data_IF_208516597357
#
_entry.id   IF_208516597357
#
_cell.length_a   1.000
_cell.length_b   1.000
_cell.length_c   1.000
_cell.angle_alpha   90.00
_cell.angle_beta   90.00
_cell.angle_gamma   90.00
#
_symmetry.space_group_name_H-M   'P 1'
#
loop_
_entity.id
_entity.type
_entity.pdbx_description
1 polymer ?
#
# COMPACT_ATOMS: atom_id res chain seq x y z
N UNK A 1 -14.11 23.59 29.42
CA UNK A 1 -12.78 23.78 28.74
C UNK A 1 -11.64 22.42 28.55
N UNK A 2 -12.01 21.42 29.47
CA UNK A 2 -11.34 19.93 28.83
C UNK A 2 -11.96 19.33 27.77
N UNK A 3 -13.41 18.66 27.22
CA UNK A 3 -14.13 18.25 26.57
C UNK A 3 -13.43 19.22 24.67
N UNK A 4 -13.55 20.02 25.16
CA UNK A 4 -12.99 21.26 23.43
C UNK A 4 -11.15 21.00 23.00
N UNK A 5 -10.59 20.68 24.48
CA UNK A 5 -9.18 20.40 24.18
C UNK A 5 -8.95 19.09 23.79
N UNK A 6 -9.52 17.79 24.79
CA UNK A 6 -9.58 16.46 23.96
C UNK A 6 -10.21 16.44 22.61
N UNK A 7 -11.00 17.20 22.01
CA UNK A 7 -11.28 17.21 20.66
C UNK A 7 -10.31 18.22 19.80
N UNK A 8 -9.82 18.73 20.25
CA UNK A 8 -9.06 18.93 19.65
C UNK A 8 -7.75 18.88 19.10
N UNK A 9 -7.08 17.89 20.66
CA UNK A 9 -5.93 16.99 20.23
C UNK A 9 -6.10 15.69 19.52
N UNK A 10 -7.41 15.04 19.30
CA UNK A 10 -7.64 13.93 18.36
C UNK A 10 -7.98 14.77 16.81
N UNK A 11 -8.53 15.86 16.35
CA UNK A 11 -8.93 15.96 15.33
C UNK A 11 -7.53 16.28 14.82
N UNK A 12 -6.36 16.80 15.13
CA UNK A 12 -4.56 17.00 15.09
C UNK A 12 -3.98 15.64 14.87
N UNK A 13 -4.16 14.52 16.02
CA UNK A 13 -3.62 13.47 15.39
C UNK A 13 -4.31 12.59 14.59
N UNK A 14 -5.58 12.87 14.04
CA UNK A 14 -6.09 12.00 13.03
C UNK A 14 -5.53 12.65 11.62
N UNK A 15 -5.30 14.21 11.60
CA UNK A 15 -4.53 15.10 10.58
C UNK A 15 -3.32 14.79 10.31
N UNK A 16 -2.36 14.31 11.11
CA UNK A 16 -1.16 13.82 11.27
C UNK A 16 -0.73 12.17 11.05
N UNK A 17 -2.21 11.50 10.86
CA UNK A 17 -2.23 10.09 10.58
C UNK A 17 -2.50 10.34 9.14
N UNK A 18 -3.31 10.84 8.83
CA UNK A 18 -3.89 10.90 7.35
C UNK A 18 -2.56 11.69 6.90
N UNK A 19 -1.92 12.63 6.97
CA UNK A 19 -0.86 13.30 6.31
C UNK A 19 0.48 12.38 5.91
N UNK A 20 0.69 11.40 7.19
CA UNK A 20 1.92 10.25 7.37
C UNK A 20 1.18 9.48 6.31
N UNK A 21 0.18 8.59 6.19
CA UNK A 21 -0.43 7.73 5.61
C UNK A 21 -0.28 8.42 3.54
N UNK A 22 -0.69 9.63 3.63
CA UNK A 22 -0.38 9.88 2.26
C UNK A 22 0.65 10.03 1.45
N UNK A 23 2.09 10.14 2.44
CA UNK A 23 3.10 10.32 1.87
C UNK A 23 3.99 8.66 1.39
N UNK A 24 2.84 7.09 1.78
CA UNK A 24 3.47 6.22 1.83
C UNK A 24 3.21 5.73 0.31
N UNK A 25 2.39 6.47 -0.64
CA UNK A 25 2.46 5.48 -1.85
C UNK A 25 2.99 6.53 -3.12
N UNK A 26 2.86 7.83 -3.17
CA UNK A 26 3.75 8.66 -4.31
C UNK A 26 4.82 8.35 -5.18
N UNK A 27 5.89 8.22 -4.11
CA UNK A 27 6.99 7.77 -4.58
C UNK A 27 6.83 6.18 -5.67
N UNK A 28 6.57 5.51 -5.74
CA UNK A 28 6.00 4.45 -6.32
C UNK A 28 5.20 4.80 -7.74
N UNK A 29 4.17 5.76 -7.42
CA UNK A 29 2.71 5.66 -8.72
C UNK A 29 3.52 7.18 -9.58
N UNK A 30 4.13 8.06 -8.83
CA UNK A 30 4.47 8.74 -9.32
C UNK A 30 5.79 8.36 -10.79
N UNK A 31 6.41 7.06 -11.19
CA UNK A 31 7.56 6.51 -11.64
C UNK A 31 6.55 6.23 -13.27
N UNK A 32 5.57 5.26 -13.24
CA UNK A 32 5.02 4.88 -14.09
C UNK A 32 4.41 6.13 -15.64
N UNK A 33 3.97 7.01 -15.22
CA UNK A 33 3.81 8.21 -15.81
C UNK A 33 5.09 8.83 -16.41
N UNK A 34 6.52 8.68 -15.65
CA UNK A 34 7.65 9.31 -16.52
C UNK A 34 8.55 8.14 -16.68
N UNK A 35 8.35 6.83 -17.08
CA UNK A 35 8.93 6.09 -17.03
C UNK A 35 10.22 5.87 -18.35
N UNK A 36 9.35 6.59 -19.66
CA UNK A 36 9.92 6.64 -20.89
C UNK A 36 11.65 7.52 -20.32
N UNK A 37 11.38 8.52 -19.92
CA UNK A 37 12.09 10.11 -19.58
C UNK A 37 13.29 9.22 -18.77
N UNK A 38 12.40 8.56 -17.69
CA UNK A 38 13.66 7.77 -16.65
C UNK A 38 14.71 6.99 -17.79
N UNK A 39 13.89 5.59 -18.25
CA UNK A 39 14.43 5.23 -19.19
C UNK A 39 15.58 5.36 -19.99
N UNK A 40 15.47 6.59 -20.55
CA UNK A 40 15.83 7.15 -21.74
C UNK A 40 17.31 7.58 -21.05
N UNK A 41 17.22 8.47 -19.85
CA UNK A 41 18.38 9.48 -18.93
C UNK A 41 18.91 8.44 -18.25
N UNK A 42 18.40 7.14 -17.61
CA UNK A 42 19.16 6.33 -17.07
C UNK A 42 19.46 5.00 -17.12
N UNK A 43 19.08 4.64 -18.55
CA UNK A 43 19.54 3.35 -19.25
C UNK A 43 18.90 2.22 -18.51
N UNK A 44 17.94 2.63 -18.07
CA UNK A 44 17.23 1.37 -17.32
C UNK A 44 16.22 0.71 -17.93
N UNK A 45 16.09 -0.39 -18.35
CA UNK A 45 15.31 -1.22 -19.24
C UNK A 45 14.15 -1.75 -18.29
N UNK A 46 13.13 -2.51 -19.01
CA UNK A 46 11.87 -2.63 -18.04
C UNK A 46 11.99 -3.25 -16.89
N UNK A 47 13.16 -4.64 -17.19
CA UNK A 47 13.01 -5.13 -15.92
C UNK A 47 14.01 -3.92 -14.36
N UNK A 48 14.88 -3.15 -14.99
CA UNK A 48 15.37 -2.31 -13.95
C UNK A 48 14.30 -1.50 -13.57
N UNK A 49 13.44 -0.99 -14.56
CA UNK A 49 12.29 -0.14 -13.97
C UNK A 49 11.76 -0.72 -12.88
N UNK A 50 11.14 -2.42 -13.02
CA UNK A 50 10.54 -2.99 -12.04
C UNK A 50 11.54 -3.07 -10.61
N UNK A 51 12.38 -3.03 -11.00
CA UNK A 51 13.27 -2.40 -9.20
C UNK A 51 12.42 -1.85 -8.18
N UNK A 52 12.23 -0.49 -9.18
CA UNK A 52 11.80 0.63 -8.62
C UNK A 52 10.74 0.20 -7.53
N UNK A 53 9.85 -0.64 -7.83
CA UNK A 53 8.75 -0.81 -7.28
C UNK A 53 9.09 -1.92 -6.48
N UNK A 54 9.53 -3.50 -7.14
CA UNK A 54 9.88 -4.43 -6.30
C UNK A 54 10.94 -4.28 -4.84
N UNK A 55 11.81 -3.37 -5.11
CA UNK A 55 12.80 -3.22 -4.10
C UNK A 55 12.17 -2.45 -2.85
N UNK A 56 11.38 -1.37 -3.24
CA UNK A 56 10.34 -1.07 -1.93
C UNK A 56 9.12 -1.81 -1.31
N UNK A 57 9.02 -2.92 -2.18
CA UNK A 57 7.92 -3.97 -1.69
C UNK A 57 8.11 -5.04 -0.51
N UNK A 58 9.80 -5.25 -1.25
CA UNK A 58 10.76 -6.72 -0.84
C UNK A 58 10.81 -5.99 0.81
N UNK A 59 11.74 -4.80 0.83
CA UNK A 59 11.94 -4.19 2.24
C UNK A 59 10.48 -3.66 3.04
N UNK A 60 9.05 -3.61 2.45
CA UNK A 60 7.91 -3.61 3.37
C UNK A 60 7.67 -4.62 3.92
N UNK A 61 8.26 -5.96 2.92
CA UNK A 61 8.24 -7.43 3.42
C UNK A 61 8.67 -7.53 4.40
N UNK A 62 9.97 -7.62 4.61
CA UNK A 62 10.96 -8.22 5.57
C UNK A 62 10.86 -6.98 6.89
N UNK A 63 10.75 -5.60 6.57
CA UNK A 63 10.80 -5.00 7.70
C UNK A 63 9.17 -4.71 8.65
N UNK A 64 8.54 -5.53 8.08
CA UNK A 64 7.03 -5.64 8.88
C UNK A 64 6.94 -6.64 9.91
N UNK A 65 8.26 -7.44 9.92
CA UNK A 65 9.03 -8.56 11.03
C UNK A 65 9.52 -7.77 12.11
N UNK A 66 10.05 -7.16 11.08
CA UNK A 66 10.93 -5.89 12.45
C UNK A 66 9.90 -4.93 13.38
N UNK A 67 8.71 -5.10 12.82
CA UNK A 67 7.66 -3.65 13.86
C UNK A 67 8.00 -3.90 15.68
N UNK A 68 7.53 -4.72 15.73
CA UNK A 68 8.09 -5.13 17.44
C UNK A 68 9.45 -4.78 18.39
N UNK A 69 10.12 -5.14 17.14
CA UNK A 69 11.62 -5.07 17.72
C UNK A 69 11.55 -3.14 17.78
N UNK A 70 11.52 -3.19 16.77
CA UNK A 70 11.64 -1.49 16.64
C UNK A 70 10.59 -0.78 17.59
N UNK A 71 9.58 -1.22 17.85
CA UNK A 71 9.01 -0.65 19.07
C UNK A 71 9.13 -0.99 20.36
N UNK A 72 10.05 -1.68 20.72
CA UNK A 72 10.48 -2.18 21.62
C UNK A 72 12.15 -1.55 22.10
N UNK A 73 13.13 -1.54 21.26
CA UNK A 73 13.96 -1.38 21.57
C UNK A 73 14.15 0.93 20.82
N UNK A 74 13.72 1.08 20.21
CA UNK A 74 13.60 2.37 19.31
C UNK A 74 12.48 3.31 20.52
N UNK A 75 11.28 2.72 20.45
CA UNK A 75 10.62 3.41 20.70
C UNK A 75 9.06 3.71 19.63
N UNK A 76 7.81 3.77 19.66
CA UNK A 76 7.23 3.78 18.54
C UNK A 76 6.99 5.09 17.69
N UNK A 77 7.07 6.68 18.28
CA UNK A 77 6.73 8.02 18.03
C UNK A 77 8.62 7.72 17.17
N UNK A 78 9.70 7.60 17.51
CA UNK A 78 11.35 7.93 17.29
C UNK A 78 11.15 6.94 16.12
N UNK A 79 10.78 6.07 15.97
CA UNK A 79 10.66 4.78 14.90
C UNK A 79 9.88 5.20 13.91
N UNK A 80 8.81 6.46 13.78
CA UNK A 80 7.97 6.70 13.06
C UNK A 80 8.46 8.30 12.46
N UNK A 81 8.88 9.06 13.11
CA UNK A 81 9.91 10.36 12.85
C UNK A 81 11.04 9.93 11.87
N UNK A 82 11.92 8.83 12.41
CA UNK A 82 12.93 8.83 11.86
C UNK A 82 12.51 8.10 9.98
N UNK A 83 11.62 7.05 9.99
CA UNK A 83 10.91 6.36 8.71
C UNK A 83 10.34 7.88 8.28
N UNK A 84 9.89 9.01 8.69
CA UNK A 84 9.87 10.16 8.04
C UNK A 84 10.80 10.53 7.27
N UNK A 85 11.64 10.88 8.38
CA UNK A 85 12.56 11.67 7.87
C UNK A 85 13.87 10.85 6.40
N UNK A 86 13.42 9.74 6.61
CA UNK A 86 14.16 9.13 5.31
C UNK A 86 13.34 9.05 3.98
N UNK A 87 11.81 9.20 4.29
CA UNK A 87 11.19 9.80 3.29
C UNK A 87 11.55 11.52 2.42
N UNK A 88 12.22 12.27 3.75
CA UNK A 88 12.56 13.46 3.22
C UNK A 88 13.44 13.19 2.46
N UNK A 89 14.37 12.64 2.97
CA UNK A 89 15.89 12.39 2.60
C UNK A 89 15.98 11.46 1.37
N UNK A 90 15.15 10.25 1.03
CA UNK A 90 15.00 10.13 -0.24
C UNK A 90 14.19 10.30 -1.58
N UNK A 91 13.50 11.10 -1.03
CA UNK A 91 12.61 11.70 -2.01
C UNK A 91 13.96 13.12 -2.34
N UNK A 92 14.33 13.61 -1.76
CA UNK A 92 14.80 14.56 -2.21
C UNK A 92 16.51 14.55 -3.14
N UNK A 93 16.70 13.24 -2.30
CA UNK A 93 18.14 12.26 -3.10
C UNK A 93 17.99 12.45 -4.40
N UNK A 94 16.71 12.18 -4.52
CA UNK A 94 16.14 11.91 -6.64
C UNK A 94 16.42 13.44 -7.41
N UNK A 95 16.76 14.35 -6.84
CA UNK A 95 17.09 15.39 -7.34
C UNK A 95 18.46 15.03 -8.21
N UNK A 96 19.55 15.13 -7.58
CA UNK A 96 20.88 14.29 -7.75
C UNK A 96 20.95 13.11 -8.83
N UNK A 97 19.89 12.19 -8.51
CA UNK A 97 20.41 10.95 -9.31
C UNK A 97 20.40 10.85 -11.15
N UNK A 98 21.48 10.32 -11.23
CA UNK A 98 22.44 10.63 -12.53
C UNK A 98 22.55 8.66 -13.15
N UNK A 99 22.03 7.94 -12.52
CA UNK A 99 22.13 6.38 -12.92
C UNK A 99 20.65 6.20 -11.97
N UNK A 100 20.41 4.86 -12.70
CA UNK A 100 19.28 4.05 -12.28
C UNK A 100 19.43 3.53 -11.06
N UNK A 101 20.89 2.75 -10.92
CA UNK A 101 20.75 2.57 -9.72
C UNK A 101 21.17 3.18 -8.22
N UNK A 102 21.03 4.47 -8.82
CA UNK A 102 21.14 5.70 -7.59
C UNK A 102 19.79 5.48 -7.47
N UNK A 103 19.18 5.89 -8.57
CA UNK A 103 17.03 5.71 -8.50
C UNK A 103 16.66 4.82 -7.39
N UNK A 104 17.03 3.40 -7.83
CA UNK A 104 16.64 2.19 -7.20
C UNK A 104 17.10 2.33 -5.81
N UNK A 105 18.33 2.82 -5.09
CA UNK A 105 19.04 2.76 -4.13
C UNK A 105 18.00 4.41 -3.64
N UNK A 106 17.66 4.87 -3.74
CA UNK A 106 16.89 6.06 -3.20
C UNK A 106 15.21 5.28 -2.99
N UNK A 107 14.67 4.46 -3.68
CA UNK A 107 13.71 3.80 -3.84
C UNK A 107 13.44 2.85 -2.49
N UNK A 108 14.57 2.09 -2.44
CA UNK A 108 15.01 1.32 -1.04
C UNK A 108 15.02 2.11 0.46
N UNK A 109 15.80 3.87 0.09
CA UNK A 109 15.47 4.33 1.33
C UNK A 109 13.84 5.06 1.82
N UNK A 110 13.33 5.12 0.81
CA UNK A 110 11.38 5.39 0.60
C UNK A 110 10.93 4.22 0.94
N UNK A 111 11.39 2.87 0.51
CA UNK A 111 10.67 1.85 1.05
C UNK A 111 10.84 1.12 2.30
N UNK A 112 12.04 1.44 2.84
CA UNK A 112 12.14 1.57 4.21
C UNK A 112 11.66 2.69 5.28
N UNK A 113 11.25 3.35 4.90
CA UNK A 113 10.58 4.53 5.71
C UNK A 113 9.20 4.50 5.79
N UNK A 114 8.54 3.85 4.62
CA UNK A 114 7.30 3.42 4.49
C UNK A 114 6.52 1.86 5.27
N UNK A 115 7.60 0.80 4.85
CA UNK A 115 7.94 -0.47 5.64
C UNK A 115 7.64 -0.06 7.25
N UNK A 116 8.44 0.91 7.83
CA UNK A 116 8.68 1.10 9.54
C UNK A 116 7.25 1.57 9.72
N UNK A 117 6.48 2.64 8.93
CA UNK A 117 5.00 3.67 9.44
C UNK A 117 4.60 2.63 9.30
N UNK A 118 4.54 1.37 8.28
CA UNK A 118 3.41 0.58 8.00
C UNK A 118 3.24 -0.71 8.96
N UNK A 119 4.60 -0.84 9.76
CA UNK A 119 4.58 -1.80 10.78
C UNK A 119 3.82 -1.39 11.97
N UNK A 120 4.53 -0.03 12.06
CA UNK A 120 3.73 0.65 13.13
C UNK A 120 2.67 0.84 12.98
N UNK A 121 1.95 1.87 12.52
CA UNK A 121 0.92 2.70 12.37
C UNK A 121 -0.49 2.16 13.14
N UNK A 122 -0.61 0.45 12.51
CA UNK A 122 -1.91 0.29 13.03
C UNK A 122 -2.02 -0.35 14.34
N UNK A 123 -0.91 -0.21 14.90
CA UNK A 123 -0.87 -0.52 16.59
C UNK A 123 -1.01 0.54 17.13
N UNK A 124 -0.39 1.89 16.67
CA UNK A 124 -0.53 3.02 17.35
C UNK A 124 -2.32 3.60 17.07
N UNK A 125 -2.56 3.51 15.87
CA UNK A 125 -4.24 3.72 15.51
C UNK A 125 -5.07 2.43 16.96
N UNK A 126 -4.68 1.44 16.44
CA UNK A 126 -5.53 -0.01 17.37
C UNK A 126 -5.48 1.50 19.32
N UNK A 127 -4.26 1.41 19.88
CA UNK A 127 -4.46 2.10 21.13
C UNK A 127 -4.86 3.39 21.18
N UNK A 128 -4.93 4.74 20.13
CA UNK A 128 -5.16 5.78 20.63
C UNK A 128 -6.54 5.90 20.28
N UNK A 129 -7.48 5.09 19.06
CA UNK A 129 -9.13 4.97 18.65
C UNK A 129 -9.26 3.91 19.22
N UNK A 130 -9.49 3.07 20.04
CA UNK A 130 -9.38 1.77 20.55
C UNK A 130 -11.23 1.79 19.77
N UNK A 131 -12.34 2.30 19.79
CA UNK A 131 -13.59 2.92 19.65
C UNK A 131 -13.99 3.02 18.31
N UNK A 132 -13.13 3.38 17.59
CA UNK A 132 -13.02 3.60 16.01
C UNK A 132 -11.84 3.50 15.14
N UNK A 133 -11.31 2.11 15.59
CA UNK A 133 -10.17 1.43 15.19
C UNK A 133 -10.60 1.25 13.16
N UNK A 134 -11.68 0.64 12.95
CA UNK A 134 -12.50 0.99 11.46
C UNK A 134 -12.49 1.90 10.62
N UNK A 135 -13.08 3.11 11.29
CA UNK A 135 -12.82 4.18 11.15
C UNK A 135 -11.59 4.95 10.79
N UNK A 136 -10.74 4.62 11.56
CA UNK A 136 -9.52 5.56 11.53
C UNK A 136 -8.03 4.49 10.51
N UNK A 137 -8.50 3.29 10.45
CA UNK A 137 -7.76 2.09 9.67
C UNK A 137 -8.35 2.68 7.71
N UNK A 138 -9.93 3.41 8.03
CA UNK A 138 -10.32 2.98 7.06
C UNK A 138 -9.68 4.63 6.05
N UNK A 139 -10.06 5.54 7.29
CA UNK A 139 -8.99 6.87 6.78
C UNK A 139 -7.65 6.99 6.11
N UNK A 140 -6.85 5.90 7.15
CA UNK A 140 -5.24 5.51 7.10
C UNK A 140 -5.55 4.70 5.68
N UNK A 141 -6.12 3.77 5.61
CA UNK A 141 -6.31 3.22 3.89
C UNK A 141 -6.52 4.25 2.89
N UNK A 142 -7.44 5.11 2.81
CA UNK A 142 -8.08 5.78 1.49
C UNK A 142 -6.81 7.28 1.76
N UNK A 143 -5.96 7.62 2.56
CA UNK A 143 -5.05 8.69 2.38
C UNK A 143 -3.78 7.84 2.08
N UNK A 144 -3.46 6.92 2.08
CA UNK A 144 -2.58 6.18 1.71
C UNK A 144 -2.80 5.80 -0.09
N UNK A 145 -4.14 5.06 -0.20
CA UNK A 145 -4.32 5.73 -1.84
C UNK A 145 -4.29 6.55 -2.66
N UNK A 146 -4.85 7.51 -1.78
CA UNK A 146 -4.56 9.24 -2.03
C UNK A 146 -3.71 10.16 -2.82
N UNK A 147 -2.82 9.32 -1.52
CA UNK A 147 -1.22 9.77 -1.80
C UNK A 147 -0.57 9.02 -3.19
N UNK A 148 -1.06 7.49 -3.51
CA UNK A 148 -0.64 7.42 -5.02
C UNK A 148 -1.91 8.07 -5.96
N UNK A 149 -2.94 8.58 -5.93
CA UNK A 149 -3.25 9.19 -6.69
C UNK A 149 -2.55 10.70 -6.77
N UNK A 150 -1.60 11.28 -6.10
CA UNK A 150 -1.22 12.68 -6.01
C UNK A 150 0.34 12.00 -6.78
N UNK A 151 0.84 10.98 -6.32
CA UNK A 151 1.84 10.57 -6.93
C UNK A 151 1.73 11.08 -8.98
N UNK A 152 0.96 9.74 -8.95
CA UNK A 152 0.49 9.94 -10.45
C UNK A 152 0.30 11.12 -11.10
N UNK A 153 -0.63 11.70 -11.02
CA UNK A 153 -1.29 13.42 -11.22
C UNK A 153 0.01 14.27 -11.29
N UNK A 154 0.55 14.75 -10.27
CA UNK A 154 1.72 15.19 -9.52
C UNK A 154 3.01 15.83 -10.35
N UNK A 155 3.15 14.13 -10.42
CA UNK A 155 4.73 14.06 -10.75
C UNK A 155 4.96 14.47 -12.36
N UNK A 156 3.90 13.92 -13.32
CA UNK A 156 4.19 14.36 -14.48
C UNK A 156 4.19 15.83 -14.70
N UNK A 157 3.10 16.30 -14.18
CA UNK A 157 2.75 17.97 -13.90
C UNK A 157 3.99 18.64 -13.56
N UNK A 158 4.52 18.23 -12.04
CA UNK A 158 5.65 19.17 -12.16
C UNK A 158 6.64 18.47 -13.09
N UNK A 159 6.88 18.02 -13.67
CA UNK A 159 7.82 17.59 -14.90
C UNK A 159 7.32 18.39 -16.09
N UNK A 160 6.32 18.66 -16.37
CA UNK A 160 5.84 19.46 -17.36
C UNK A 160 5.85 20.38 -17.24
N UNK A 161 6.05 20.92 -15.95
CA UNK A 161 6.62 22.51 -15.69
C UNK A 161 7.51 22.94 -15.33
N UNK A 162 8.37 21.97 -15.03
CA UNK A 162 9.95 22.53 -14.66
C UNK A 162 10.54 21.80 -15.76
N UNK A 163 10.60 20.97 -16.65
CA UNK A 163 11.08 20.40 -17.87
C UNK A 163 12.30 19.26 -17.61
N UNK A 164 12.10 18.85 -16.17
CA UNK A 164 12.91 17.75 -15.41
C UNK A 164 12.05 16.89 -14.33
N UNK A 165 12.31 15.63 -14.88
CA UNK A 165 11.83 14.59 -14.16
C UNK A 165 12.34 14.17 -13.13
N UNK A 166 13.32 14.88 -12.52
CA UNK A 166 14.21 14.75 -11.24
C UNK A 166 13.40 15.44 -10.19
N UNK A 167 13.03 16.71 -10.35
CA UNK A 167 11.87 17.62 -9.80
C UNK A 167 10.17 17.14 -10.03
N UNK A 168 9.87 15.98 -11.16
CA UNK A 168 8.70 15.31 -11.20
C UNK A 168 8.82 13.99 -10.24
N UNK A 169 9.70 13.63 -8.91
CA UNK A 169 10.04 12.79 -8.29
C UNK A 169 10.02 13.21 -6.72
N UNK A 170 10.95 14.32 -6.94
CA UNK A 170 11.28 15.38 -5.81
C UNK A 170 10.31 15.99 -5.03
N UNK A 171 9.54 16.80 -5.69
CA UNK A 171 8.68 17.71 -4.95
C UNK A 171 7.47 16.56 -3.36
N UNK A 172 7.79 15.52 -3.44
CA UNK A 172 7.25 14.39 -2.45
C UNK A 172 8.12 14.89 -1.42
N UNK A 173 9.50 15.11 -1.55
CA UNK A 173 10.12 15.53 -0.43
C UNK A 173 9.53 16.74 1.09
N UNK A 174 8.62 18.03 0.13
CA UNK A 174 8.04 18.62 0.77
C UNK A 174 7.42 17.93 1.62
N UNK A 175 6.19 17.38 0.80
CA UNK A 175 4.94 16.32 1.68
C UNK A 175 5.03 15.78 2.84
N UNK A 176 6.53 15.14 2.31
CA UNK A 176 7.09 14.37 3.32
C UNK A 176 7.66 15.34 4.99
N UNK A 177 8.65 16.31 4.59
CA UNK A 177 8.58 17.18 5.95
C UNK A 177 8.18 17.69 6.24
N UNK A 178 6.45 17.94 5.41
CA UNK A 178 5.19 18.62 6.56
C UNK A 178 4.58 17.28 7.60
N UNK A 179 4.65 16.14 6.95
CA UNK A 179 4.56 15.18 7.56
C UNK A 179 5.20 14.83 8.95
N UNK A 180 7.03 15.24 8.63
CA UNK A 180 7.44 14.99 9.61
C UNK A 180 7.53 16.34 10.68
N UNK A 181 6.93 17.27 10.24
CA UNK A 181 7.05 18.15 10.90
C UNK A 181 5.64 18.37 12.22
N UNK A 182 4.54 17.74 11.36
CA UNK A 182 3.06 17.59 11.90
C UNK A 182 3.77 16.21 13.52
N UNK A 183 4.29 15.22 12.65
CA UNK A 183 4.26 14.27 13.42
C UNK A 183 5.14 14.32 15.15
N UNK A 184 6.23 15.46 14.67
CA UNK A 184 7.11 15.73 16.11
C UNK A 184 6.31 16.01 16.98
N UNK A 185 5.43 17.29 16.52
CA UNK A 185 4.85 17.80 17.20
C UNK A 185 3.09 16.88 18.07
N UNK A 186 2.96 16.09 17.48
CA UNK A 186 1.60 15.22 17.55
C UNK A 186 1.82 13.89 17.97
N UNK A 187 2.23 13.29 17.47
CA UNK A 187 2.39 11.92 17.97
C UNK A 187 3.22 11.72 19.21
N UNK A 188 2.06 11.11 20.06
CA UNK A 188 2.55 10.67 21.06
C UNK A 188 3.58 10.45 21.58
N UNK A 189 4.15 10.85 23.03
CA UNK A 189 5.78 10.16 23.51
C UNK A 189 5.52 8.72 23.65
N UNK A 190 6.39 8.14 23.61
CA UNK A 190 7.22 6.62 23.82
C UNK A 190 6.94 6.34 25.09
N UNK A 191 6.19 5.85 25.70
CA UNK A 191 5.38 5.35 26.87
C UNK A 191 6.51 3.53 27.16
N UNK A 192 6.98 4.15 27.82
CA UNK A 192 8.24 2.99 28.83
C UNK A 192 7.51 0.89 28.92
N UNK A 193 6.14 1.22 28.28
CA UNK A 193 5.36 -0.29 27.91
C UNK A 193 6.18 -1.01 27.16
N UNK A 194 7.05 -1.88 28.15
CA UNK A 194 7.59 -3.07 27.60
C UNK A 194 6.06 -3.84 27.20
N UNK A 195 6.25 -3.80 26.08
CA UNK A 195 4.81 -4.96 25.53
C UNK A 195 5.91 -6.32 25.82
N UNK A 196 5.11 -7.49 26.48
CA UNK A 196 5.68 -8.46 26.34
C UNK A 196 6.28 -9.19 24.95
N UNK A 197 7.13 -9.80 25.17
CA UNK A 197 7.87 -10.11 23.65
C UNK A 197 6.68 -11.08 22.86
N UNK A 198 6.23 -10.62 21.99
CA UNK A 198 5.62 -11.27 20.74
C UNK A 198 5.85 -12.04 20.48
N UNK A 199 5.87 -13.56 20.39
CA UNK A 199 6.87 -14.80 20.07
C UNK A 199 5.82 -14.55 18.58
N UNK A 200 6.78 -13.91 17.56
CA UNK A 200 6.11 -14.12 16.42
C UNK A 200 6.46 -15.28 15.86
N UNK A 201 7.84 -16.24 16.07
CA UNK A 201 7.62 -17.51 15.42
C UNK A 201 6.58 -18.22 15.69
N UNK A 202 5.57 -17.88 17.21
CA UNK A 202 4.83 -18.89 17.40
C UNK A 202 3.28 -18.77 16.40
N UNK A 203 3.35 -17.63 15.87
CA UNK A 203 2.60 -16.97 14.91
C UNK A 203 2.86 -17.97 13.35
N UNK A 204 4.03 -17.77 13.09
CA UNK A 204 4.35 -18.47 11.73
C UNK A 204 3.80 -20.06 11.76
N UNK A 205 3.97 -20.70 13.17
CA UNK A 205 3.48 -21.95 12.49
C UNK A 205 1.99 -22.29 12.58
N UNK A 206 0.87 -21.27 12.55
CA UNK A 206 -0.08 -21.27 12.08
C UNK A 206 -0.91 -21.18 10.81
N UNK A 207 -1.04 -22.51 10.28
CA UNK A 207 -1.79 -22.20 9.04
C UNK A 207 -2.69 -21.28 9.03
N UNK A 208 -3.29 -20.59 9.62
CA UNK A 208 -4.15 -19.23 9.70
C UNK A 208 -3.36 -18.10 8.76
N UNK A 209 -2.45 -17.57 9.52
CA UNK A 209 -1.23 -16.62 9.28
C UNK A 209 -1.14 -16.99 7.74
N UNK A 210 -0.50 -17.91 6.88
CA UNK A 210 0.15 -18.15 6.00
C UNK A 210 -1.17 -17.71 4.88
N UNK A 211 -2.64 -18.22 5.81
CA UNK A 211 -3.97 -18.36 4.90
C UNK A 211 -3.56 -16.53 4.23
N UNK A 212 -3.79 -15.87 5.55
CA UNK A 212 -3.71 -14.22 5.77
C UNK A 212 -2.55 -13.48 4.79
N UNK A 213 -1.57 -13.80 4.29
CA UNK A 213 -0.52 -13.84 4.06
C UNK A 213 -0.74 -13.77 2.37
N UNK A 214 -1.18 -15.13 2.17
CA UNK A 214 -1.69 -15.78 1.09
C UNK A 214 -2.48 -14.38 0.38
N UNK A 215 -3.79 -14.24 1.24
CA UNK A 215 -5.16 -13.59 0.20
C UNK A 215 -4.63 -11.81 0.11
N UNK A 216 -3.83 -11.26 1.47
CA UNK A 216 -3.14 -10.50 0.58
C UNK A 216 -2.31 -9.95 -0.47
N UNK A 217 -1.16 -10.84 -0.33
CA UNK A 217 -0.46 -10.82 -1.06
C UNK A 217 -0.81 -11.13 -2.64
N UNK A 218 -1.77 -11.95 -3.08
CA UNK A 218 -2.10 -12.30 -4.22
C UNK A 218 -3.15 -10.92 -4.44
N UNK A 219 -3.65 -10.01 -3.66
CA UNK A 219 -4.73 -9.05 -4.35
C UNK A 219 -3.44 -7.81 -4.16
N UNK A 220 -2.47 -7.61 -3.08
CA UNK A 220 -1.78 -6.52 -3.25
C UNK A 220 -0.81 -7.01 -3.90
N UNK A 221 -0.75 -8.10 -5.46
CA UNK A 221 0.57 -7.91 -6.67
C UNK A 221 -0.17 -7.66 -7.47
N UNK A 222 -1.74 -7.72 -7.50
CA UNK A 222 -2.48 -7.12 -8.48
C UNK A 222 -2.15 -5.81 -8.60
N UNK A 223 -2.44 -4.41 -7.50
CA UNK A 223 -1.92 -3.31 -6.85
C UNK A 223 -0.89 -3.20 -7.28
N UNK A 224 0.39 -4.20 -7.36
CA UNK A 224 1.65 -3.61 -7.98
C UNK A 224 1.54 -3.66 -8.54
N UNK A 225 1.36 -4.49 -9.36
CA UNK A 225 1.39 -4.52 -10.86
C UNK A 225 0.83 -3.62 -12.05
N UNK A 226 -0.76 -3.59 -11.55
CA UNK A 226 -1.32 -2.23 -12.10
C UNK A 226 -0.62 -0.89 -12.00
N UNK A 227 0.04 -0.08 -10.75
CA UNK A 227 1.03 0.60 -10.65
C UNK A 227 1.98 0.42 -11.58
N UNK A 228 2.43 -0.56 -11.17
CA UNK A 228 3.79 -0.49 -12.86
C UNK A 228 3.86 -0.35 -14.12
N UNK A 229 2.96 -1.60 -14.59
CA UNK A 229 2.54 -1.72 -16.14
C UNK A 229 1.37 -0.63 -16.07
N UNK A 230 0.07 -0.30 -15.58
CA UNK A 230 -1.03 0.19 -16.06
C UNK A 230 -0.83 1.35 -17.66
N UNK A 231 -0.16 1.96 -16.39
CA UNK A 231 0.37 3.35 -18.02
C UNK A 231 1.05 2.84 -18.84
N UNK A 232 2.26 1.73 -18.94
CA UNK A 232 3.50 1.45 -20.08
C UNK A 232 2.14 1.08 -20.64
N UNK A 233 1.13 0.26 -20.58
CA UNK A 233 0.18 -0.71 -21.17
C UNK A 233 -0.46 0.37 -21.96
N UNK A 234 -1.14 1.30 -21.53
CA UNK A 234 -1.80 2.44 -22.04
C UNK A 234 -1.03 2.86 -23.26
N UNK A 235 0.48 3.47 -22.96
CA UNK A 235 1.23 3.79 -23.71
C UNK A 235 1.51 2.67 -25.12
N UNK A 236 1.33 1.66 -24.93
CA UNK A 236 1.37 0.73 -26.15
C UNK A 236 0.61 0.79 -27.13
N UNK A 237 -0.66 1.19 -26.56
CA UNK A 237 -1.80 1.44 -26.96
C UNK A 237 -2.18 2.98 -27.89
N UNK A 238 -1.23 3.43 -28.00
CA UNK A 238 -0.82 4.97 -28.32
C UNK A 238 -1.42 5.95 -27.15
N UNK A 239 -1.91 5.86 -26.31
CA UNK A 239 -1.87 6.64 -25.57
C UNK A 239 -1.01 7.84 -25.17
N UNK A 240 -1.50 8.77 -24.77
CA UNK A 240 -0.09 10.07 -24.04
C UNK A 240 0.09 9.68 -22.94
N UNK A 241 1.49 9.79 -22.26
CA UNK A 241 1.55 9.90 -20.90
C UNK A 241 0.59 10.92 -19.40
N UNK A 242 0.08 11.64 -20.07
CA UNK A 242 -0.54 12.50 -19.06
C UNK A 242 -2.13 11.61 -19.20
N UNK A 243 -2.85 11.14 -20.36
CA UNK A 243 -3.66 10.52 -20.55
C UNK A 243 -3.76 9.65 -19.77
N UNK A 244 -2.81 8.28 -19.80
CA UNK A 244 -2.28 7.13 -18.91
C UNK A 244 -1.84 7.66 -17.42
N UNK A 245 -1.52 8.42 -17.30
CA UNK A 245 -1.05 8.99 -15.83
C UNK A 245 -2.35 9.50 -15.12
N UNK A 246 -3.51 9.68 -15.80
CA UNK A 246 -4.85 9.94 -15.22
C UNK A 246 -5.75 9.32 -14.82
N UNK A 247 -5.31 8.18 -15.99
CA UNK A 247 -6.12 6.47 -15.37
C UNK A 247 -5.54 6.08 -14.63
N UNK A 248 -4.19 6.07 -14.13
CA UNK A 248 -3.75 5.66 -12.96
C UNK A 248 -3.89 6.33 -11.40
N UNK A 249 -4.89 7.67 -11.85
CA UNK A 249 -4.61 8.64 -10.64
C UNK A 249 -6.73 8.26 -10.30
N UNK A 250 -7.25 8.18 -11.62
CA UNK A 250 -8.28 7.40 -11.25
C UNK A 250 -9.07 6.56 -10.62
N UNK A 251 -8.13 5.17 -10.81
CA UNK A 251 -7.64 4.13 -10.14
C UNK A 251 -7.48 3.91 -8.79
N UNK A 252 -6.79 4.89 -8.62
CA UNK A 252 -6.38 5.28 -7.27
C UNK A 252 -6.86 5.78 -6.05
N UNK A 253 -8.01 7.18 -6.82
CA UNK A 253 -9.19 7.76 -6.16
C UNK A 253 -10.03 6.55 -5.81
N UNK A 254 -10.27 5.88 -6.91
CA UNK A 254 -10.96 4.86 -6.68
C UNK A 254 -10.51 3.47 -5.55
N UNK A 255 -9.72 3.32 -5.65
CA UNK A 255 -9.41 2.82 -4.44
C UNK A 255 -9.29 3.40 -3.23
N UNK A 256 -9.43 4.63 -2.99
CA UNK A 256 -9.12 5.40 -1.49
C UNK A 256 -10.51 5.44 -1.23
N UNK A 257 -11.53 5.98 -2.14
CA UNK A 257 -13.02 6.01 -1.68
C UNK A 257 -13.40 4.23 -1.44
N UNK A 258 -12.88 3.26 -2.31
CA UNK A 258 -13.38 2.20 -1.39
C UNK A 258 -12.83 1.67 -0.33
N UNK A 259 -11.76 1.89 -0.21
CA UNK A 259 -11.28 1.70 1.22
C UNK A 259 -11.84 2.11 2.57
N UNK A 260 -12.25 3.59 1.99
CA UNK A 260 -13.11 4.32 3.02
C UNK A 260 -14.58 3.78 3.42
N UNK A 261 -15.09 3.66 2.15
CA UNK A 261 -16.40 2.85 2.40
C UNK A 261 -16.87 1.78 2.28
N UNK A 262 -15.98 0.87 2.12
CA UNK A 262 -16.13 -0.57 2.28
C UNK A 262 -16.35 -0.77 3.54
N UNK A 263 -15.36 -0.52 4.71
CA UNK A 263 -15.65 -1.13 5.90
C UNK A 263 -16.93 -0.24 6.66
N UNK A 264 -17.08 1.21 6.00
CA UNK A 264 -18.08 1.41 6.88
C UNK A 264 -19.59 0.51 6.81
N UNK A 265 -19.17 0.18 5.10
CA UNK A 265 -20.78 -1.23 5.06
C UNK A 265 -20.62 -1.61 5.36
N UNK A 266 -19.60 -2.37 5.32
CA UNK A 266 -19.83 -3.67 6.53
C UNK A 266 -19.63 -3.83 7.94
N UNK A 267 -19.75 -2.84 8.67
CA UNK A 267 -19.49 -2.45 9.86
C UNK A 267 -20.46 -2.89 10.73
N UNK A 268 -21.88 -3.54 10.48
CA UNK A 268 -23.05 -4.55 10.80
C UNK A 268 -22.52 -5.93 10.88
N UNK A 269 -21.92 -6.09 10.03
CA UNK A 269 -21.51 -7.57 9.84
C UNK A 269 -20.77 -8.39 10.32
N UNK A 270 -20.65 -9.64 11.35
CA UNK A 270 -20.09 -9.75 11.79
C UNK A 270 -18.72 -10.93 10.70
N UNK A 271 -19.94 -11.53 9.62
CA UNK A 271 -18.92 -12.08 8.41
C UNK A 271 -18.05 -10.91 7.09
N UNK A 272 -17.10 -10.59 7.24
CA UNK A 272 -16.76 -9.65 6.23
C UNK A 272 -16.96 -10.39 4.62
N UNK A 273 -16.44 -11.93 4.87
CA UNK A 273 -16.41 -12.61 3.58
C UNK A 273 -17.06 -12.06 2.10
N UNK A 274 -18.34 -12.00 2.51
CA UNK A 274 -19.83 -11.02 0.76
C UNK A 274 -19.01 -9.91 0.85
N UNK A 275 -18.86 -8.76 1.57
CA UNK A 275 -17.91 -7.78 1.00
C UNK A 275 -16.65 -8.11 0.57
N UNK A 276 -15.85 -9.55 0.97
CA UNK A 276 -14.55 -9.16 0.35
C UNK A 276 -14.87 -10.14 -1.23
N UNK A 277 -15.86 -10.90 -1.36
CA UNK A 277 -16.24 -11.47 -2.54
C UNK A 277 -16.63 -10.41 -3.51
N UNK A 278 -17.68 -9.25 -3.22
CA UNK A 278 -17.98 -8.23 -4.17
C UNK A 278 -16.88 -7.42 -4.66
N UNK A 279 -15.60 -7.14 -3.76
CA UNK A 279 -13.96 -6.21 -3.95
C UNK A 279 -13.86 -7.12 -5.13
N UNK A 280 -13.61 -8.46 -4.25
CA UNK A 280 -12.69 -9.51 -5.72
C UNK A 280 -13.54 -9.72 -6.98
N UNK A 281 -15.45 -9.59 -6.91
CA UNK A 281 -15.78 -9.91 -8.29
C UNK A 281 -15.11 -8.30 -8.79
N UNK A 282 -15.19 -7.05 -8.57
CA UNK A 282 -14.76 -5.75 -9.13
C UNK A 282 -13.82 -6.45 -9.56
N UNK A 283 -12.67 -6.83 -9.07
CA UNK A 283 -11.27 -7.11 -9.67
C UNK A 283 -11.00 -8.24 -10.81
N UNK A 284 -11.91 -8.90 -10.87
CA UNK A 284 -12.36 -10.30 -11.86
C UNK A 284 -12.84 -9.36 -13.00
N UNK A 285 -13.61 -8.16 -12.73
CA UNK A 285 -14.55 -7.62 -13.77
C UNK A 285 -13.19 -6.77 -14.69
N UNK A 286 -12.29 -6.19 -13.73
CA UNK A 286 -11.90 -4.93 -14.17
C UNK A 286 -10.27 -5.92 -14.79
N UNK A 287 -9.60 -6.97 -14.68
CA UNK A 287 -8.92 -7.92 -15.38
C UNK A 287 -8.93 -8.29 -15.98
N UNK A 288 -10.56 -8.65 -16.57
CA UNK A 288 -10.97 -9.33 -17.51
C UNK A 288 -10.56 -8.55 -18.55
N UNK A 289 -11.61 -7.19 -18.37
CA UNK A 289 -11.40 -6.12 -19.57
C UNK A 289 -10.59 -5.48 -19.62
N UNK A 290 -9.30 -5.48 -18.52
CA UNK A 290 -7.97 -4.83 -19.46
C UNK A 290 -7.91 -6.24 -20.49
N UNK A 291 -8.08 -7.47 -19.92
CA UNK A 291 -7.30 -8.47 -21.37
C UNK A 291 -8.02 -8.31 -22.26
N UNK A 292 -9.31 -8.48 -22.77
CA UNK A 292 -10.15 -8.49 -23.28
C UNK A 292 -10.57 -7.31 -24.43
N UNK A 293 -11.27 -5.91 -23.58
CA UNK A 293 -11.51 -4.98 -24.39
C UNK A 293 -10.93 -3.63 -23.45
N UNK A 294 -9.86 -3.30 -23.76
CA UNK A 294 -8.82 -2.37 -22.79
C UNK A 294 -9.44 -1.14 -23.11
N UNK A 295 -9.77 -0.92 -24.31
CA UNK A 295 -9.86 0.76 -25.04
C UNK A 295 -11.68 0.56 -24.64
N UNK A 296 -12.67 -0.22 -24.74
CA UNK A 296 -14.13 -0.21 -24.38
C UNK A 296 -14.61 1.07 -23.27
N UNK A 297 -13.88 1.00 -22.30
CA UNK A 297 -14.53 1.85 -21.30
C UNK A 297 -13.45 1.91 -20.44
N UNK A 298 -12.30 2.29 -20.52
CA UNK A 298 -10.83 2.44 -20.06
C UNK A 298 -11.35 3.26 -18.50
N UNK A 299 -11.96 4.03 -18.44
CA UNK A 299 -12.13 4.99 -16.74
C UNK A 299 -12.78 4.13 -15.76
N UNK A 300 -13.86 3.08 -16.86
CA UNK A 300 -14.80 2.37 -16.10
C UNK A 300 -14.26 0.90 -15.18
N UNK A 301 -13.34 0.89 -16.42
CA UNK A 301 -12.33 -0.70 -15.98
C UNK A 301 -11.04 -0.28 -14.84
N UNK A 302 -10.77 1.18 -15.03
CA UNK A 302 -9.50 1.57 -13.47
C UNK A 302 -10.35 2.11 -12.23
N UNK A 303 -11.80 2.18 -12.86
CA UNK A 303 -12.70 2.17 -11.50
C UNK A 303 -13.33 1.31 -10.74
N UNK A 304 -13.24 0.50 -11.27
CA UNK A 304 -13.70 -1.40 -11.12
C UNK A 304 -12.93 -1.78 -10.18
N UNK A 305 -11.64 -1.49 -11.33
CA UNK A 305 -10.20 -2.54 -10.60
C UNK A 305 -9.75 -1.41 -9.21
N UNK A 306 -9.96 -0.18 -9.37
CA UNK A 306 -9.35 0.51 -8.15
C UNK A 306 -10.28 0.23 -6.71
N UNK A 307 -11.64 0.15 -7.11
CA UNK A 307 -12.36 -0.11 -5.81
C UNK A 307 -12.10 -1.61 -5.55
N UNK A 308 -12.16 -2.06 -6.55
CA UNK A 308 -12.19 -3.85 -5.90
C UNK A 308 -10.35 -4.17 -5.08
N UNK A 309 -8.97 -3.44 -5.64
CA UNK A 309 -8.01 -3.11 -4.58
C UNK A 309 -8.24 -2.94 -3.77
N UNK A 310 -8.39 -1.66 -3.34
CA UNK A 310 -8.80 -0.43 -2.43
C UNK A 310 -9.84 -1.39 -1.39
N UNK A 311 -11.00 -1.43 -1.76
CA UNK A 311 -12.06 -2.27 -0.54
C UNK A 311 -11.29 -3.56 -0.28
N UNK A 312 -10.58 -4.79 -1.01
CA UNK A 312 -9.87 -5.79 -0.87
C UNK A 312 -8.88 -5.60 0.23
N UNK A 313 -8.44 -4.18 -0.08
CA UNK A 313 -6.95 -4.33 1.17
C UNK A 313 -7.53 -3.51 2.89
N UNK A 314 -8.50 -2.77 2.51
CA UNK A 314 -8.96 -2.38 4.05
C UNK A 314 -9.53 -3.62 4.83
N UNK A 315 -10.57 -4.46 3.92
CA UNK A 315 -11.37 -5.62 4.63
C UNK A 315 -10.57 -6.36 4.98
N UNK A 316 -9.11 -6.77 4.46
CA UNK A 316 -8.29 -8.08 4.90
C UNK A 316 -7.64 -7.42 6.11
N UNK A 317 -7.29 -6.21 6.12
CA UNK A 317 -7.04 -5.34 7.59
C UNK A 317 -7.37 -5.84 8.90
N UNK A 318 -8.85 -5.24 8.44
CA UNK A 318 -9.84 -5.39 9.25
C UNK A 318 -10.33 -7.07 9.71
N UNK A 319 -10.21 -7.67 9.19
CA UNK A 319 -10.20 -9.11 8.92
C UNK A 319 -9.24 -9.67 9.54
N UNK A 320 -7.94 -9.36 9.69
CA UNK A 320 -6.78 -9.86 10.63
C UNK A 320 -6.52 -9.26 11.79
N UNK A 321 -7.05 -7.93 12.27
CA UNK A 321 -7.64 -7.25 13.42
C UNK A 321 -8.74 -8.44 14.36
N UNK A 322 -9.97 -8.19 13.76
CA UNK A 322 -10.76 -9.49 14.26
C UNK A 322 -10.38 -10.44 14.34
N UNK A 323 -9.29 -11.59 14.48
CA UNK A 323 -8.95 -12.73 14.81
C UNK A 323 -8.65 -12.51 16.29
N UNK A 324 -8.19 -11.42 16.46
CA UNK A 324 -7.34 -11.85 17.89
C UNK A 324 -8.72 -9.91 18.80
N UNK A 325 -8.43 -10.62 20.21
CA UNK A 325 -9.10 -9.14 21.12
C UNK A 325 -7.90 -8.30 21.18
N UNK A 326 -6.63 -8.89 21.93
CA UNK A 326 -5.53 -8.28 22.69
C UNK A 326 -5.06 -7.48 21.35
N UNK A 327 -5.12 -6.12 21.10
CA UNK A 327 -4.41 -5.00 20.22
C UNK A 327 -3.29 -5.66 20.03
N UNK A 328 -2.14 -5.89 20.85
CA UNK A 328 -0.53 -6.09 20.52
C UNK A 328 -0.68 -6.91 19.43
N UNK A 329 -1.02 -8.00 20.50
CA UNK A 329 -1.13 -9.39 19.22
C UNK A 329 -2.40 -9.12 18.27
N UNK A 330 -3.19 -8.72 17.80
CA UNK A 330 -3.92 -8.37 16.59
C UNK A 330 -3.21 -7.18 15.57
N UNK A 331 -1.93 -6.47 16.36
CA UNK A 331 -1.06 -5.63 15.65
C UNK A 331 -0.01 -6.28 15.01
N UNK A 332 0.15 -7.34 15.73
CA UNK A 332 1.55 -8.19 15.14
C UNK A 332 0.81 -8.91 14.20
N UNK A 333 -0.48 -9.64 14.15
CA UNK A 333 -0.55 -10.54 13.44
C UNK A 333 -1.08 -9.80 11.81
N UNK A 334 -1.67 -8.40 11.88
CA UNK A 334 -1.55 -7.16 10.66
C UNK A 334 -0.22 -7.30 10.28
N UNK A 335 0.70 -6.77 10.87
CA UNK A 335 2.27 -6.79 10.52
C UNK A 335 2.90 -7.93 9.99
N UNK A 336 2.51 -9.30 10.53
CA UNK A 336 2.76 -10.84 9.66
C UNK A 336 1.85 -10.89 8.33
N UNK A 337 0.45 -10.45 8.22
CA UNK A 337 -0.08 -10.72 7.02
C UNK A 337 0.44 -9.58 6.18
N UNK A 338 0.71 -8.50 6.60
CA UNK A 338 1.41 -7.62 5.33
C UNK A 338 2.87 -7.98 5.08
N UNK A 339 3.93 -8.40 6.05
CA UNK A 339 5.17 -8.68 5.99
C UNK A 339 5.34 -9.59 4.47
N UNK A 340 4.51 -11.25 5.21
CA UNK A 340 4.26 -11.97 4.15
C UNK A 340 3.75 -11.94 2.87
N UNK A 341 2.23 -11.40 2.71
CA UNK A 341 1.65 -10.34 2.03
C UNK A 341 3.08 -9.66 0.94
N UNK A 342 3.58 -8.73 1.47
CA UNK A 342 4.35 -7.86 0.10
C UNK A 342 5.42 -8.44 -0.15
N UNK A 343 6.09 -9.44 0.13
CA UNK A 343 7.12 -10.61 0.05
C UNK A 343 6.28 -11.44 -1.43
N UNK A 344 5.27 -11.67 -1.25
CA UNK A 344 4.40 -12.38 -2.51
C UNK A 344 4.21 -11.11 -3.55
N UNK A 345 3.72 -9.86 -3.08
CA UNK A 345 3.15 -8.80 -4.31
C UNK A 345 4.33 -8.54 -4.93
N UNK A 346 5.47 -7.93 -4.65
CA UNK A 346 6.82 -7.50 -4.96
C UNK A 346 7.05 -8.51 -5.84
N UNK A 347 6.76 -9.76 -6.33
CA UNK A 347 7.31 -10.58 -7.23
C UNK A 347 6.98 -10.52 -8.61
N UNK A 348 5.46 -10.28 -8.41
CA UNK A 348 4.08 -10.43 -9.24
C UNK A 348 3.99 -8.98 -10.34
N UNK A 349 5.20 -8.28 -10.03
CA UNK A 349 5.26 -6.90 -11.20
C UNK A 349 6.37 -7.47 -11.98
N UNK A 350 7.38 -8.00 -11.08
CA UNK A 350 8.64 -8.19 -12.45
C UNK A 350 8.32 -9.89 -12.98
N UNK A 351 7.45 -10.67 -12.51
CA UNK A 351 7.05 -11.94 -13.63
C UNK A 351 6.50 -11.27 -14.71
N UNK A 352 5.40 -10.14 -14.21
CA UNK A 352 4.46 -9.77 -15.87
C UNK A 352 5.39 -8.71 -16.66
N UNK A 353 6.49 -8.69 -16.00
CA UNK A 353 7.89 -8.06 -16.87
C UNK A 353 8.51 -8.86 -17.66
N UNK A 354 8.64 -9.89 -17.15
CA UNK A 354 9.81 -11.25 -17.97
C UNK A 354 8.36 -11.85 -19.06
N UNK A 355 7.33 -11.55 -18.28
CA UNK A 355 6.10 -12.21 -19.39
C UNK A 355 5.95 -12.05 -20.90
N UNK A 356 6.08 -10.39 -20.16
CA UNK A 356 5.89 -9.45 -21.51
C UNK A 356 6.93 -9.28 -22.17
N UNK A 357 8.29 -9.40 -22.22
CA UNK A 357 9.39 -9.44 -22.44
C UNK A 357 8.98 -10.94 -24.10
N UNK A 358 8.90 -11.78 -22.97
CA UNK A 358 8.68 -13.29 -24.19
C UNK A 358 7.48 -13.27 -24.73
N UNK A 359 6.13 -12.57 -24.50
CA UNK A 359 5.41 -12.40 -25.27
C UNK A 359 4.42 -11.24 -26.01
N UNK A 360 5.32 -10.04 -25.78
CA UNK A 360 5.46 -8.63 -26.67
C UNK A 360 4.15 -8.56 -26.05
N UNK A 361 3.41 -8.59 -24.96
CA UNK A 361 2.12 -8.52 -24.43
C UNK A 361 1.61 -8.27 -22.70
N UNK A 362 0.87 -7.39 -22.20
CA UNK A 362 0.80 -7.29 -21.15
C UNK A 362 0.12 -8.00 -20.64
N UNK A 363 -1.28 -8.45 -21.50
CA UNK A 363 -2.35 -9.36 -21.37
C UNK A 363 -2.11 -10.41 -20.84
N UNK A 364 -1.08 -11.29 -21.04
CA UNK A 364 -0.52 -12.61 -19.96
C UNK A 364 -0.51 -11.94 -18.52
N UNK A 365 0.16 -11.21 -18.18
CA UNK A 365 0.10 -10.38 -17.08
C UNK A 365 -1.43 -10.07 -16.24
N UNK A 366 -2.30 -9.94 -17.39
CA UNK A 366 -3.59 -9.25 -16.36
C UNK A 366 -4.27 -10.65 -16.04
N UNK A 367 -4.18 -11.84 -17.19
CA UNK A 367 -4.51 -13.53 -17.06
C UNK A 367 -3.59 -13.87 -15.89
N UNK A 368 -3.02 -13.66 -15.46
CA UNK A 368 -2.07 -14.21 -14.31
C UNK A 368 -2.77 -13.38 -13.12
N UNK A 369 -3.04 -12.40 -13.01
CA UNK A 369 -3.72 -11.81 -11.62
C UNK A 369 -4.97 -12.36 -11.88
N UNK A 370 -6.20 -12.43 -12.45
CA UNK A 370 -7.79 -13.05 -13.09
C UNK A 370 -7.21 -14.17 -12.09
N UNK A 371 -6.38 -15.69 -12.49
CA UNK A 371 -5.88 -16.51 -11.90
C UNK A 371 -5.69 -16.51 -10.48
N UNK A 372 -5.00 -15.13 -9.90
CA UNK A 372 -4.22 -15.19 -8.37
C UNK A 372 -6.15 -14.37 -7.61
N UNK A 373 -6.43 -13.46 -8.23
CA UNK A 373 -7.98 -13.14 -7.90
C UNK A 373 -8.82 -14.41 -7.56
N UNK A 374 -8.99 -15.63 -8.86
CA UNK A 374 -9.68 -16.70 -8.58
C UNK A 374 -9.79 -17.78 -7.14
N UNK A 375 -8.19 -17.76 -7.22
CA UNK A 375 -7.58 -18.38 -5.79
C UNK A 375 -7.79 -17.69 -4.45
N UNK A 376 -7.42 -15.81 -4.53
CA UNK A 376 -7.75 -15.40 -2.98
C UNK A 376 -9.57 -15.86 -2.75
N UNK A 377 -10.43 -15.88 -4.03
CA UNK A 377 -12.31 -16.14 -3.59
C UNK A 377 -11.84 -17.30 -3.20
N UNK A 378 -11.66 -18.38 -3.38
CA UNK A 378 -11.27 -19.74 -3.05
C UNK A 378 -10.97 -19.94 -1.56
N UNK A 379 -9.76 -19.13 -1.69
CA UNK A 379 -9.30 -18.40 0.10
C UNK A 379 -10.12 -18.07 1.25
N UNK A 380 -10.72 -17.07 0.61
CA UNK A 380 -11.42 -16.31 1.72
C UNK A 380 -12.80 -17.04 2.23
N UNK A 381 -13.22 -18.03 1.51
CA UNK A 381 -14.31 -19.32 1.82
C UNK A 381 -13.84 -19.82 3.14
N UNK A 382 -12.37 -19.86 3.58
CA UNK A 382 -11.81 -20.27 4.84
C UNK A 382 -11.73 -19.22 6.20
N UNK A 383 -11.59 -18.17 5.45
CA UNK A 383 -12.26 -16.87 6.64
C UNK A 383 -13.53 -16.80 7.64
N UNK A 384 -13.65 -17.97 7.95
CA UNK A 384 -15.25 -17.99 8.77
C UNK A 384 -14.85 -17.26 10.13
N UNK A 385 -15.80 -16.69 10.37
CA UNK A 385 -15.44 -16.08 12.07
C UNK A 385 -15.61 -16.32 12.99
N UNK A 386 -16.38 -17.52 12.96
CA UNK A 386 -16.11 -18.33 14.36
C UNK A 386 -15.08 -19.79 14.30
N UNK A 387 -14.05 -19.72 13.63
CA UNK A 387 -13.00 -20.20 13.14
C UNK A 387 -11.51 -19.22 13.88
N UNK A 388 -11.98 -17.84 14.29
CA UNK A 388 -11.02 -16.77 14.75
C UNK A 388 -10.32 -17.22 15.64
N UNK A 389 -11.12 -17.22 16.81
CA UNK A 389 -9.93 -17.96 18.01
C UNK A 389 -9.25 -19.13 18.08
N UNK A 390 -10.20 -20.27 17.60
CA UNK A 390 -10.00 -21.86 17.28
C UNK A 390 -8.32 -21.62 16.69
N UNK A 391 -8.06 -21.31 15.54
CA UNK A 391 -7.34 -21.27 14.24
C UNK A 391 -5.83 -20.26 14.61
N UNK A 392 -6.15 -19.59 15.67
CA UNK A 392 -5.07 -18.91 16.74
C UNK A 392 -4.93 -19.55 17.83
N UNK A 393 -5.34 -20.51 18.34
CA UNK A 393 -5.29 -21.35 19.56
C UNK A 393 -5.80 -20.17 21.10
N UNK A 394 -6.45 -20.00 20.87
CA UNK A 394 -7.11 -18.95 21.78
C UNK A 394 -8.62 -19.45 22.23
N UNK A 395 -8.82 -20.06 21.95
CA UNK A 395 -10.17 -21.03 22.65
C UNK A 395 -9.73 -21.60 23.19
#
# INVERSE_FOLDING_TARGET
MSVKREKSSSIVLLTAIALIALNLRPFMTGIGPLAIDISQNTGLQLQGMALLTLVPMLLMGVFAFAGPFLQNQVGERRSVLVALALLVVGSFLRLFTTSGWQLVGTAALLGLGTAVVQALLPGIVKRMFPHQVGLVMGLYSAMLMGGGALGAQISPLVTALSGDWHMGLAWMALLAALALALGAVTLPADTAAKTGRIAVGSYLRRPRVWLLMACFGLVNGGYSTVVAWLSPFYRELGWSAPASGSLLAILAVSQAASALLMPVFARKNEDRRPWIWLVLAMQVLGFTALSFWPEGAPTLWAILLGAGLGGCFALTFIVALDHLSDPAQAGALSALMQGGGFLIAAILPWIVAVLHEYTGSFVVGWLLHLGCVAVAIALVRRLTPASYAKSMGVA
#
